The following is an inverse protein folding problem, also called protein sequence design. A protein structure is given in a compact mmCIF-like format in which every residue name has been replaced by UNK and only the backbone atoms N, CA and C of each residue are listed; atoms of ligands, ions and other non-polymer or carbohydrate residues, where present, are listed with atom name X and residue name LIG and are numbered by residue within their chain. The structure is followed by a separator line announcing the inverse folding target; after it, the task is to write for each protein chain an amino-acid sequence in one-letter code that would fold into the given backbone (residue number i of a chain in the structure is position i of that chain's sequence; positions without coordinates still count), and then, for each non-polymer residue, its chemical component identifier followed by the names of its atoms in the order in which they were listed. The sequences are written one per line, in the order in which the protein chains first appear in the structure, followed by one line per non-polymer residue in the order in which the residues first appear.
data_IF_450311731691
#
_entry.id   IF_450311731691
#
_cell.length_a   1.000
_cell.length_b   1.000
_cell.length_c   1.000
_cell.angle_alpha   90.00
_cell.angle_beta   90.00
_cell.angle_gamma   90.00
#
_symmetry.space_group_name_H-M   'P 1'
#
loop_
_entity.id
_entity.type
_entity.pdbx_description
1 polymer ?
#
# COMPACT_ATOMS: atom_id res chain seq x y z
N UNK A 1 -10.26 -7.91 13.29
CA UNK A 1 -9.26 -6.63 13.62
C UNK A 1 -7.58 -7.21 13.42
N UNK A 2 -7.67 -7.01 12.47
CA UNK A 2 -5.84 -6.80 11.59
C UNK A 2 -5.36 -5.78 11.35
N UNK A 3 -4.90 -5.25 12.38
CA UNK A 3 -3.52 -4.12 12.52
C UNK A 3 -2.47 -5.03 11.95
N UNK A 4 -2.03 -4.72 10.37
CA UNK A 4 -0.33 -4.80 10.05
C UNK A 4 0.50 -4.03 10.14
N UNK A 5 1.32 -4.05 11.77
CA UNK A 5 1.78 -3.77 12.29
C UNK A 5 3.26 -2.99 11.05
N UNK A 6 2.90 -2.36 10.49
CA UNK A 6 3.31 -1.36 9.34
C UNK A 6 4.66 -0.61 9.80
N UNK A 7 5.75 -0.43 9.66
CA UNK A 7 6.41 0.97 10.94
C UNK A 7 6.38 2.04 9.43
N UNK A 8 7.12 3.19 9.91
CA UNK A 8 6.72 4.82 9.33
C UNK A 8 6.75 4.41 7.86
N UNK A 9 6.15 4.77 6.88
CA UNK A 9 6.63 4.79 5.44
C UNK A 9 5.47 5.24 4.65
N UNK A 10 6.20 5.87 3.49
CA UNK A 10 5.14 7.30 2.67
C UNK A 10 4.21 6.96 1.94
N UNK A 11 3.71 7.81 1.28
CA UNK A 11 2.50 7.63 -0.15
C UNK A 11 3.06 8.04 -0.97
N UNK A 12 2.97 7.51 -2.36
CA UNK A 12 3.49 7.40 -3.94
C UNK A 12 2.15 7.90 -4.49
N UNK A 13 2.15 9.36 -4.59
CA UNK A 13 1.16 9.72 -5.47
C UNK A 13 1.48 9.60 -7.54
N UNK A 14 0.90 9.00 -7.81
CA UNK A 14 0.79 8.24 -9.18
C UNK A 14 -0.44 8.64 -9.78
N UNK A 15 -0.15 9.64 -11.18
CA UNK A 15 -1.23 10.18 -12.35
C UNK A 15 -1.38 8.60 -12.90
N UNK A 16 -2.15 8.20 -13.32
CA UNK A 16 -2.95 6.66 -14.05
C UNK A 16 -3.49 7.35 -15.43
N UNK A 17 -3.64 8.80 -15.15
CA UNK A 17 -4.20 9.28 -16.42
C UNK A 17 -4.45 10.79 -16.46
N UNK A 18 -4.84 11.12 -17.43
CA UNK A 18 -5.31 12.86 -17.65
C UNK A 18 -6.20 13.39 -16.32
N UNK A 19 -6.83 12.88 -16.05
CA UNK A 19 -7.95 13.01 -15.33
C UNK A 19 -7.77 12.14 -13.84
N UNK A 20 -7.06 11.27 -13.68
CA UNK A 20 -7.45 10.29 -12.35
C UNK A 20 -5.35 10.18 -11.91
N UNK A 21 -5.46 10.32 -10.49
CA UNK A 21 -4.79 10.10 -9.32
C UNK A 21 -4.50 9.36 -8.32
N UNK A 22 -3.76 8.12 -8.25
CA UNK A 22 -3.50 7.09 -7.52
C UNK A 22 -2.84 7.23 -6.57
N UNK A 23 -3.73 7.02 -5.55
CA UNK A 23 -2.22 6.89 -4.04
C UNK A 23 -2.02 5.31 -3.62
N UNK A 24 -0.83 5.36 -3.56
CA UNK A 24 0.20 4.21 -2.99
C UNK A 24 0.20 4.39 -2.11
N UNK A 25 0.19 3.72 -0.54
CA UNK A 25 1.02 3.39 0.07
C UNK A 25 2.15 2.10 0.08
N UNK A 26 3.11 2.41 0.44
CA UNK A 26 4.24 1.55 -0.02
C UNK A 26 5.03 1.58 1.52
N UNK A 27 5.57 0.21 1.89
CA UNK A 27 6.34 0.07 2.96
C UNK A 27 6.99 -1.06 3.03
N UNK A 28 7.16 -1.44 4.51
CA UNK A 28 7.96 -2.76 4.81
C UNK A 28 6.62 -3.75 5.49
N UNK A 29 6.26 -5.25 5.11
CA UNK A 29 5.56 -5.66 5.76
C UNK A 29 6.32 -6.48 6.94
N UNK A 30 6.32 -5.63 7.76
CA UNK A 30 7.11 -6.30 9.34
C UNK A 30 6.78 -7.48 9.61
N UNK A 31 7.70 -7.88 9.84
CA UNK A 31 8.08 -9.45 10.28
C UNK A 31 7.63 -10.67 9.48
N UNK A 32 7.82 -10.38 8.12
CA UNK A 32 7.09 -11.34 7.11
C UNK A 32 8.59 -12.65 6.53
N UNK A 33 9.44 -12.23 6.78
CA UNK A 33 11.17 -13.00 7.18
C UNK A 33 10.78 -14.15 7.96
N UNK A 34 11.23 -15.71 7.31
CA UNK A 34 11.10 -16.53 8.29
C UNK A 34 12.28 -16.61 9.05
N UNK A 35 13.45 -16.02 8.86
CA UNK A 35 14.71 -15.71 9.70
C UNK A 35 14.69 -14.96 10.82
N UNK A 36 13.39 -13.82 10.79
CA UNK A 36 13.60 -12.60 11.31
C UNK A 36 14.46 -11.45 11.17
N UNK A 37 15.09 -11.74 10.04
CA UNK A 37 16.59 -10.23 9.35
C UNK A 37 15.67 -9.46 8.31
N UNK A 38 15.50 -8.35 9.38
CA UNK A 38 14.78 -7.02 8.95
C UNK A 38 15.17 -6.78 7.57
N UNK A 39 16.31 -7.34 6.88
CA UNK A 39 16.66 -7.10 5.49
C UNK A 39 15.90 -7.95 4.76
N UNK A 40 15.25 -9.28 5.00
CA UNK A 40 14.41 -10.02 4.23
C UNK A 40 13.41 -9.47 4.21
N UNK A 41 12.45 -8.72 5.31
CA UNK A 41 11.16 -8.72 5.34
C UNK A 41 11.00 -8.40 4.06
N UNK A 42 9.53 -8.60 3.32
CA UNK A 42 9.13 -8.27 1.83
C UNK A 42 8.64 -6.86 2.11
N UNK A 43 8.31 -6.16 0.50
CA UNK A 43 7.77 -4.36 1.05
C UNK A 43 6.30 -4.79 0.62
N UNK A 44 5.44 -3.66 1.15
CA UNK A 44 4.06 -4.11 0.89
C UNK A 44 3.88 -2.71 0.13
N UNK A 45 2.89 -3.27 -0.80
CA UNK A 45 2.35 -1.90 -1.82
C UNK A 45 0.92 -2.36 -1.91
N UNK A 46 0.16 -0.70 -1.49
CA UNK A 46 -1.58 -0.75 -0.82
C UNK A 46 -1.59 0.17 -1.82
N UNK A 47 -2.84 -0.16 -3.34
CA UNK A 47 -3.65 0.90 -3.37
C UNK A 47 -4.54 1.88 -2.21
N UNK A 48 -4.77 2.65 -1.96
CA UNK A 48 -5.66 3.44 -0.65
C UNK A 48 -6.90 3.73 -1.58
N UNK A 49 -7.59 3.43 -1.24
CA UNK A 49 -8.55 3.55 -1.70
C UNK A 49 -9.78 4.94 -0.98
N UNK A 50 -10.84 5.83 -1.76
CA UNK A 50 -11.29 6.63 -0.52
C UNK A 50 -12.78 6.61 -1.03
N UNK A 51 -13.56 6.62 0.41
CA UNK A 51 -15.54 6.72 -0.06
C UNK A 51 -15.60 7.99 -0.43
N UNK A 52 -16.71 8.09 -1.15
CA UNK A 52 -17.04 9.36 -1.37
C UNK A 52 -17.01 10.58 -1.00
N UNK A 53 -16.77 10.90 0.33
CA UNK A 53 -16.44 12.18 0.70
C UNK A 53 -14.80 12.26 1.18
N UNK A 54 -14.17 11.92 0.72
CA UNK A 54 -12.68 11.55 0.27
C UNK A 54 -11.92 11.49 1.61
N UNK A 55 -12.81 10.30 2.40
CA UNK A 55 -12.32 9.36 3.41
C UNK A 55 -11.37 8.24 2.94
N UNK A 56 -9.98 8.32 3.65
CA UNK A 56 -9.61 6.83 3.38
C UNK A 56 -10.28 5.85 3.77
N UNK A 57 -10.84 4.68 2.83
CA UNK A 57 -11.18 3.27 3.57
C UNK A 57 -9.81 2.48 4.22
N UNK A 58 -10.03 1.88 4.92
CA UNK A 58 -8.98 0.99 6.06
C UNK A 58 -8.47 0.07 4.85
N UNK A 59 -7.50 0.55 5.42
CA UNK A 59 -5.92 -0.34 4.03
C UNK A 59 -6.76 -1.64 4.03
N UNK A 60 -6.39 -2.36 2.85
CA UNK A 60 -6.66 -3.82 2.79
C UNK A 60 -5.50 -4.34 1.89
N UNK A 61 -4.60 -5.55 2.53
CA UNK A 61 -3.05 -5.85 1.88
C UNK A 61 -4.16 -6.79 0.71
N UNK A 62 -3.91 -6.79 -0.56
CA UNK A 62 -4.00 -7.56 -1.67
C UNK A 62 -2.58 -8.55 -1.78
N UNK A 63 -2.83 -9.85 -2.28
CA UNK A 63 -1.71 -10.88 -2.68
C UNK A 63 -1.15 -10.01 -4.26
N UNK A 64 -2.27 -9.52 -4.66
CA UNK A 64 -1.98 -8.80 -5.99
C UNK A 64 -2.94 -7.80 -6.44
N UNK A 65 -2.21 -7.11 -7.37
CA UNK A 65 -3.07 -5.75 -7.63
C UNK A 65 -2.85 -5.37 -9.54
N UNK A 66 -3.32 -4.90 -10.10
CA UNK A 66 -3.09 -4.18 -11.42
C UNK A 66 -3.43 -2.74 -11.87
N UNK A 67 -2.31 -1.56 -11.50
CA UNK A 67 -2.11 -0.57 -11.72
C UNK A 67 -2.50 -0.27 -13.72
N UNK A 68 -3.55 0.48 -14.45
CA UNK A 68 -3.79 0.44 -15.79
C UNK A 68 -3.31 2.31 -15.82
N UNK A 69 -1.96 2.24 -16.60
CA UNK A 69 -1.82 3.70 -16.78
C UNK A 69 -2.04 3.82 -18.18
N UNK A 70 -2.70 4.42 -18.55
CA UNK A 70 -2.69 5.53 -19.53
C UNK A 70 -1.78 6.53 -19.99
#
# INVERSE_FOLDING_TARGET
NFTVPAQQFNVATLPISSEETLYMYYGERFRSSYDGIKGHDFQAWIPIEFMENDIPKPMRFYNNFTLNIQ
#
